data_IF_943260857169
#
_entry.id   IF_943260857169
#
_cell.length_a   1.000
_cell.length_b   1.000
_cell.length_c   1.000
_cell.angle_alpha   90.00
_cell.angle_beta   90.00
_cell.angle_gamma   90.00
#
_symmetry.space_group_name_H-M   'P 1'
#
loop_
_entity.id
_entity.type
_entity.pdbx_description
1 polymer ?
#
# COMPACT_ATOMS: atom_id res chain seq x y z
N UNK A 1 -10.07 -3.63 -35.79
CA UNK A 1 -9.39 -2.98 -34.86
C UNK A 1 -9.47 -3.47 -33.96
N UNK A 2 -9.23 -4.31 -32.97
CA UNK A 2 -8.91 -4.62 -31.96
C UNK A 2 -8.55 -3.64 -31.13
N UNK A 3 -9.00 -3.40 -30.15
CA UNK A 3 -8.45 -2.53 -28.88
C UNK A 3 -7.87 -3.50 -27.98
N UNK A 4 -6.48 -3.83 -27.92
CA UNK A 4 -5.73 -4.02 -26.84
C UNK A 4 -6.47 -3.28 -25.54
N UNK A 5 -7.21 -4.10 -24.44
CA UNK A 5 -7.37 -3.49 -23.24
C UNK A 5 -5.65 -3.68 -23.09
N UNK A 6 -5.51 -3.01 -22.10
CA UNK A 6 -4.01 -2.90 -21.46
C UNK A 6 -3.94 -3.53 -20.29
N UNK A 7 -4.08 -5.02 -20.12
CA UNK A 7 -3.86 -5.77 -19.32
C UNK A 7 -3.02 -4.98 -17.76
N UNK A 8 -2.85 -4.04 -17.25
CA UNK A 8 -2.52 -3.13 -16.32
C UNK A 8 -2.25 -4.05 -14.97
N UNK A 9 -1.63 -4.79 -14.45
CA UNK A 9 -1.22 -5.54 -13.30
C UNK A 9 -2.46 -5.26 -12.30
N UNK A 10 -3.19 -6.04 -11.65
CA UNK A 10 -4.11 -5.88 -10.46
C UNK A 10 -3.08 -5.94 -9.19
N UNK A 11 -3.40 -4.46 -8.52
CA UNK A 11 -2.39 -4.68 -7.25
C UNK A 11 -2.86 -5.94 -6.30
N UNK A 12 -2.43 -6.59 -5.61
CA UNK A 12 -2.56 -7.60 -4.26
C UNK A 12 -3.28 -6.93 -3.19
N UNK A 13 -2.81 -5.50 -2.49
CA UNK A 13 -3.41 -5.01 -1.76
C UNK A 13 -3.34 -3.62 -2.38
N UNK A 14 -4.55 -2.95 -1.71
CA UNK A 14 -5.09 -1.68 -1.62
C UNK A 14 -5.95 -1.24 -0.49
N UNK A 15 -4.68 0.20 -0.26
CA UNK A 15 -5.15 1.15 0.85
C UNK A 15 -6.04 2.26 -0.14
N UNK A 16 -7.21 2.59 0.28
CA UNK A 16 -7.93 3.92 -0.11
C UNK A 16 -9.42 3.72 0.80
N UNK A 17 -9.02 4.45 1.43
CA UNK A 17 -10.24 5.11 3.13
C UNK A 17 -11.54 5.48 1.98
N UNK A 18 -11.09 6.12 0.58
CA UNK A 18 -12.78 6.04 0.52
C UNK A 18 -13.46 4.82 -0.04
N UNK A 19 -12.71 4.39 -0.82
CA UNK A 19 -13.03 3.11 -1.65
C UNK A 19 -13.83 2.23 0.05
N UNK A 20 -12.68 1.76 0.76
CA UNK A 20 -13.41 1.07 2.04
C UNK A 20 -14.81 1.75 2.99
N UNK A 21 -14.80 3.34 2.99
CA UNK A 21 -15.99 3.85 3.50
C UNK A 21 -17.47 3.30 2.25
N UNK A 22 -17.39 3.72 0.75
CA UNK A 22 -17.95 3.19 0.01
C UNK A 22 -18.41 1.81 0.18
N UNK A 23 -17.18 0.40 0.80
CA UNK A 23 -17.76 -0.87 0.46
C UNK A 23 -18.54 -1.09 2.18
N UNK A 24 -18.45 -0.36 2.64
CA UNK A 24 -19.11 -0.57 4.04
C UNK A 24 -20.06 0.41 3.87
N UNK A 25 -20.32 1.75 3.19
CA UNK A 25 -21.97 1.97 2.89
C UNK A 25 -22.73 1.54 2.16
N UNK A 26 -22.24 0.63 1.43
CA UNK A 26 -23.24 -0.82 1.02
C UNK A 26 -23.34 -1.76 1.73
N UNK A 27 -22.96 -2.04 2.39
CA UNK A 27 -23.39 -3.09 3.41
C UNK A 27 -24.17 -2.62 4.14
N UNK A 28 -24.40 -1.29 4.75
CA UNK A 28 -25.05 -1.06 5.72
C UNK A 28 -25.77 -1.07 5.29
N UNK A 29 -26.21 -0.27 4.04
CA UNK A 29 -27.84 -0.39 3.28
C UNK A 29 -28.30 -1.71 3.12
N UNK A 30 -27.51 -2.68 2.48
CA UNK A 30 -28.05 -4.12 2.03
C UNK A 30 -28.54 -4.57 3.84
N UNK A 31 -27.81 -4.63 4.92
CA UNK A 31 -27.97 -5.19 6.15
C UNK A 31 -29.39 -4.41 6.79
N UNK A 32 -29.71 -2.91 6.31
CA UNK A 32 -30.78 -2.14 7.13
C UNK A 32 -30.41 -1.03 8.05
N UNK A 33 -28.52 -1.28 8.01
CA UNK A 33 -28.55 -0.03 9.48
C UNK A 33 -28.54 0.91 8.93
N UNK A 34 -28.17 1.71 7.34
CA UNK A 34 -28.33 2.42 7.06
C UNK A 34 -29.80 2.61 5.49
N UNK A 35 -30.04 3.77 5.91
CA UNK A 35 -31.18 4.13 4.75
C UNK A 35 -30.91 4.33 3.60
N UNK A 36 -30.26 4.56 3.24
CA UNK A 36 -29.05 5.37 1.76
C UNK A 36 -28.08 5.30 1.90
N UNK A 37 -26.86 4.95 1.08
CA UNK A 37 -25.67 5.36 0.89
C UNK A 37 -24.85 6.66 1.44
N UNK A 38 -25.71 7.37 1.26
CA UNK A 38 -25.10 8.73 1.81
C UNK A 38 -24.97 8.68 3.14
N UNK A 39 -26.11 8.04 3.66
CA UNK A 39 -26.45 8.11 5.62
C UNK A 39 -25.26 6.67 5.54
N UNK A 40 -25.34 5.67 5.04
CA UNK A 40 -24.14 4.44 5.32
C UNK A 40 -22.57 5.35 4.96
N UNK A 41 -22.47 5.95 3.94
CA UNK A 41 -20.98 6.50 3.79
C UNK A 41 -20.43 7.48 5.07
N UNK A 42 -21.96 8.32 5.73
CA UNK A 42 -21.14 9.14 6.68
C UNK A 42 -21.24 8.47 7.65
N UNK A 43 -21.86 7.12 7.89
CA UNK A 43 -21.69 6.09 9.25
C UNK A 43 -20.08 5.60 8.88
N UNK A 44 -19.77 4.95 7.95
CA UNK A 44 -18.25 4.33 7.88
C UNK A 44 -17.19 5.67 8.00
N UNK A 45 -17.69 7.00 7.43
CA UNK A 45 -16.59 7.74 7.73
C UNK A 45 -16.19 8.15 9.12
N UNK A 46 -17.23 7.71 10.24
CA UNK A 46 -17.10 8.52 11.13
C UNK A 46 -16.99 7.09 12.18
N UNK A 47 -16.73 6.10 11.93
CA UNK A 47 -16.40 4.59 12.05
C UNK A 47 -14.94 4.77 12.23
N UNK A 48 -14.04 4.98 13.12
CA UNK A 48 -12.38 4.49 13.59
C UNK A 48 -12.44 3.13 13.41
N UNK A 49 -13.01 2.40 14.19
CA UNK A 49 -13.03 1.11 14.18
C UNK A 49 -12.55 0.28 13.16
N UNK A 50 -13.43 0.34 12.12
CA UNK A 50 -13.14 0.23 10.61
C UNK A 50 -11.84 0.28 10.06
N UNK A 51 -11.43 1.50 10.50
CA UNK A 51 -9.94 1.72 9.36
C UNK A 51 -9.26 1.22 10.26
N UNK A 52 -9.25 0.71 11.51
CA UNK A 52 -8.22 -0.09 12.67
C UNK A 52 -8.35 -1.63 11.75
N UNK A 53 -9.69 -1.96 11.97
CA UNK A 53 -9.60 -3.29 11.33
C UNK A 53 -8.55 -3.44 9.54
N UNK A 54 -9.30 -2.47 8.86
CA UNK A 54 -8.87 -2.58 7.84
C UNK A 54 -7.73 -2.69 7.98
N UNK A 55 -6.86 -1.43 8.23
CA UNK A 55 -5.14 -1.62 8.79
C UNK A 55 -4.34 -2.63 8.62
N UNK A 56 -5.14 -2.95 10.26
CA UNK A 56 -4.47 -4.84 10.60
C UNK A 56 -4.86 -5.69 9.79
N UNK A 57 -5.99 -6.18 9.29
CA UNK A 57 -5.89 -7.40 8.39
C UNK A 57 -5.06 -6.92 7.07
N UNK A 58 -4.88 -5.43 6.49
CA UNK A 58 -4.22 -5.42 5.41
C UNK A 58 -2.47 -5.43 5.46
N UNK A 59 -1.86 -5.34 7.28
CA UNK A 59 -0.63 -4.99 7.21
C UNK A 59 -0.44 -6.94 7.66
N UNK A 60 -1.10 -7.37 8.04
CA UNK A 60 -1.13 -8.63 8.42
C UNK A 60 -0.92 -9.64 7.56
N UNK A 61 -1.77 -9.52 6.55
CA UNK A 61 -1.55 -10.09 5.13
C UNK A 61 -0.51 -9.78 4.21
N UNK A 62 0.47 -8.68 4.74
CA UNK A 62 1.91 -8.15 4.22
C UNK A 62 2.86 -9.09 5.04
N UNK A 63 2.28 -8.79 5.86
CA UNK A 63 3.23 -9.66 6.70
C UNK A 63 3.84 -11.28 6.80
N UNK A 64 2.50 -12.02 6.43
CA UNK A 64 2.61 -12.94 5.78
C UNK A 64 3.10 -13.61 4.63
N UNK A 65 2.94 -12.18 3.76
CA UNK A 65 3.60 -12.47 2.11
C UNK A 65 5.05 -11.98 2.26
N UNK A 66 5.64 -11.41 2.76
CA UNK A 66 6.87 -10.53 3.45
C UNK A 66 7.76 -12.07 3.59
N UNK A 67 7.26 -12.54 4.99
CA UNK A 67 7.87 -13.94 5.48
C UNK A 67 8.27 -15.05 4.27
N UNK A 68 6.87 -15.57 3.10
CA UNK A 68 7.17 -15.98 2.72
C UNK A 68 8.00 -15.51 1.50
N UNK A 69 8.47 -14.58 0.87
CA UNK A 69 9.21 -14.22 0.25
C UNK A 69 10.56 -13.77 0.51
N UNK A 70 10.89 -13.35 1.41
CA UNK A 70 12.24 -12.79 2.16
C UNK A 70 12.07 -13.23 3.45
N UNK A 71 12.71 -14.27 4.30
CA UNK A 71 12.20 -14.52 5.76
C UNK A 71 13.39 -13.90 6.04
N UNK A 72 14.30 -13.41 5.57
CA UNK A 72 15.62 -12.65 6.32
C UNK A 72 15.67 -10.95 7.00
N UNK A 73 14.27 -10.99 5.84
CA UNK A 73 13.88 -9.18 6.09
C UNK A 73 14.60 -8.18 5.69
N UNK A 74 15.18 -8.44 4.75
CA UNK A 74 16.19 -7.56 4.17
C UNK A 74 16.05 -7.10 2.91
N UNK A 75 15.72 -5.44 3.24
CA UNK A 75 15.13 -4.96 1.85
C UNK A 75 15.96 -3.93 0.93
N UNK A 76 15.91 -3.87 0.27
CA UNK A 76 16.66 -2.23 -0.85
C UNK A 76 15.29 -2.16 -1.43
N UNK A 77 15.07 -0.70 -0.98
CA UNK A 77 13.81 0.04 -1.70
C UNK A 77 14.39 0.90 -2.44
N UNK A 78 14.06 1.54 -3.40
CA UNK A 78 14.02 2.98 -4.55
C UNK A 78 12.75 3.30 -4.36
N UNK A 79 12.93 5.07 -5.04
CA UNK A 79 11.79 5.82 -5.32
C UNK A 79 11.91 6.54 -6.52
N UNK A 80 10.72 7.01 -7.46
CA UNK A 80 11.09 7.70 -8.26
C UNK A 80 10.19 8.69 -8.26
N UNK A 81 10.21 9.94 -8.61
CA UNK A 81 9.26 10.88 -8.51
C UNK A 81 8.89 11.55 -6.68
N UNK A 82 9.67 10.90 -5.76
CA UNK A 82 9.00 11.59 -4.89
C UNK A 82 8.96 12.80 -4.51
N UNK A 83 7.73 12.79 -4.20
CA UNK A 83 6.97 14.52 -3.77
C UNK A 83 6.89 15.49 -4.55
N UNK A 84 6.77 16.77 -4.62
CA UNK A 84 6.68 18.36 -5.54
C UNK A 84 7.89 18.40 -6.33
N UNK A 85 8.88 17.89 -5.57
CA UNK A 85 10.40 18.18 -6.40
C UNK A 85 10.69 16.82 -7.55
N UNK A 86 9.95 15.56 -7.44
CA UNK A 86 10.01 14.83 -8.10
C UNK A 86 11.66 14.38 -7.89
N UNK A 87 12.09 13.85 -6.46
CA UNK A 87 13.11 13.56 -6.16
C UNK A 87 13.01 12.00 -6.53
N UNK A 88 14.42 11.14 -6.95
CA UNK A 88 14.47 9.96 -6.58
C UNK A 88 15.49 9.83 -5.77
N UNK A 89 15.66 8.16 -4.70
CA UNK A 89 16.50 8.24 -3.81
C UNK A 89 16.38 6.36 -3.29
N UNK A 90 17.09 5.66 -2.54
CA UNK A 90 17.06 4.86 -2.10
C UNK A 90 17.19 4.85 -0.53
N UNK A 91 16.68 3.59 0.34
CA UNK A 91 16.94 3.16 1.39
C UNK A 91 17.01 2.21 1.58
N UNK A 92 18.18 1.28 2.62
CA UNK A 92 18.01 -0.45 3.00
C UNK A 92 17.85 -0.09 4.31
N UNK A 93 16.56 -1.46 4.10
CA UNK A 93 15.99 -1.45 6.00
C UNK A 93 15.90 -3.08 6.06
N UNK A 94 15.65 -3.71 7.74
CA UNK A 94 15.44 -4.70 7.89
C UNK A 94 13.81 -4.64 8.78
N UNK A 95 13.22 -5.70 7.94
CA UNK A 95 12.04 -6.10 8.70
C UNK A 95 11.45 -7.50 8.12
N UNK A 96 10.67 -7.83 8.75
CA UNK A 96 9.62 -8.76 8.30
C UNK A 96 7.98 -8.83 9.04
N UNK A 97 7.77 -7.61 9.60
CA UNK A 97 6.79 -6.99 9.51
C UNK A 97 5.93 -5.99 8.57
N UNK A 98 4.49 -6.37 8.32
CA UNK A 98 4.19 -5.52 7.27
C UNK A 98 4.04 -4.25 7.74
N UNK A 99 3.32 -4.11 8.91
CA UNK A 99 3.07 -2.37 9.14
C UNK A 99 4.53 -1.55 9.36
N UNK A 100 5.62 -2.45 9.99
CA UNK A 100 6.88 -1.81 9.72
C UNK A 100 7.05 -1.40 8.54
N UNK A 101 7.18 -2.02 7.19
CA UNK A 101 7.90 -2.35 6.38
C UNK A 101 6.91 -0.82 5.64
N UNK A 102 5.78 -0.74 5.31
CA UNK A 102 4.88 0.65 5.09
C UNK A 102 5.60 1.79 5.82
N UNK A 103 6.25 1.30 7.12
CA UNK A 103 6.36 2.32 7.53
C UNK A 103 7.87 3.03 7.24
N UNK A 104 8.61 2.26 6.88
CA UNK A 104 9.37 2.61 6.18
C UNK A 104 9.87 3.01 4.93
N UNK A 105 9.00 3.06 3.70
CA UNK A 105 8.48 3.22 2.59
C UNK A 105 8.22 4.19 2.30
N UNK A 106 6.52 4.78 2.92
CA UNK A 106 5.33 5.19 2.80
C UNK A 106 5.89 6.98 3.49
N UNK A 107 5.39 7.79 3.09
CA UNK A 107 5.54 9.04 3.95
C UNK A 107 4.76 9.04 4.95
N UNK A 108 4.80 9.46 6.10
CA UNK A 108 3.89 9.47 7.32
C UNK A 108 2.46 10.83 7.58
N UNK A 109 2.08 10.22 6.06
CA UNK A 109 1.26 11.15 5.58
C UNK A 109 -0.01 10.54 5.93
N UNK A 110 -1.26 11.07 5.28
CA UNK A 110 -2.38 10.54 5.31
C UNK A 110 -2.17 10.20 3.41
N UNK A 111 -1.90 8.82 2.70
CA UNK A 111 -2.17 8.73 1.52
C UNK A 111 -3.01 7.48 1.16
N UNK A 112 -3.10 7.38 -0.08
CA UNK A 112 -3.38 6.10 -1.19
C UNK A 112 -2.33 5.55 -1.95
N UNK A 113 -2.61 3.60 -1.24
CA UNK A 113 -1.46 3.21 -2.57
C UNK A 113 -1.85 2.32 -2.91
N UNK A 114 -1.56 1.38 -3.57
CA UNK A 114 -1.60 0.17 -4.45
C UNK A 114 -0.42 -0.78 -4.56
N UNK A 115 -0.42 -2.20 -4.21
CA UNK A 115 0.73 -2.41 -3.75
C UNK A 115 0.80 -3.95 -4.46
N UNK A 116 1.68 -4.15 -5.39
CA UNK A 116 1.89 -5.06 -6.58
C UNK A 116 3.06 -5.97 -5.99
N UNK A 117 2.76 -6.92 -6.33
CA UNK A 117 4.04 -8.21 -6.24
C UNK A 117 4.29 -8.64 -7.35
N UNK A 118 5.81 -8.85 -7.90
CA UNK A 118 6.06 -9.34 -9.52
C UNK A 118 6.39 -11.07 -9.38
N UNK A 119 6.33 -11.93 -10.28
CA UNK A 119 6.80 -12.46 -10.14
C UNK A 119 7.86 -13.18 -9.35
N UNK A 120 9.12 -12.46 -9.60
CA UNK A 120 10.35 -12.21 -9.59
C UNK A 120 10.79 -11.90 -7.85
N UNK A 121 9.33 -11.28 -7.21
CA UNK A 121 9.29 -11.06 -5.70
C UNK A 121 9.95 -9.46 -5.55
N UNK A 122 9.69 -8.67 -6.00
CA UNK A 122 9.60 -7.19 -6.41
C UNK A 122 7.98 -7.21 -6.01
N UNK A 123 8.28 -6.16 -4.92
CA UNK A 123 7.10 -5.18 -4.42
C UNK A 123 7.30 -3.98 -4.78
N UNK A 124 6.29 -3.26 -5.82
CA UNK A 124 6.09 -2.39 -6.57
C UNK A 124 4.98 -1.67 -5.50
N UNK A 125 4.95 -0.24 -4.93
CA UNK A 125 4.36 0.63 -4.30
C UNK A 125 3.70 1.91 -5.55
N UNK A 126 2.82 1.87 -6.02
CA UNK A 126 2.24 3.02 -6.30
C UNK A 126 1.33 4.08 -5.13
N UNK A 127 1.67 5.13 -4.74
CA UNK A 127 1.87 6.02 -3.65
C UNK A 127 0.83 7.08 -4.34
N UNK A 128 -0.05 7.64 -3.44
CA UNK A 128 -1.08 9.09 -3.41
C UNK A 128 -0.90 9.23 -2.23
N UNK A 129 -0.55 10.72 -2.88
CA UNK A 129 -0.64 12.01 -1.14
C UNK A 129 -1.06 13.21 -2.05
N UNK A 130 -1.06 14.12 -1.18
CA UNK A 130 -1.44 16.03 -1.47
C UNK A 130 0.04 16.30 -2.25
N UNK A 131 0.83 15.68 -2.26
CA UNK A 131 2.01 16.28 -2.91
C UNK A 131 2.20 16.17 -4.26
N UNK A 132 1.64 14.52 -4.36
CA UNK A 132 1.82 13.57 -5.72
C UNK A 132 0.29 12.81 -5.92
N UNK A 133 -0.78 13.86 -6.35
CA UNK A 133 -2.08 13.38 -6.41
C UNK A 133 -2.58 12.51 -7.16
N UNK A 134 -1.76 12.29 -8.39
CA UNK A 134 -2.00 11.63 -9.38
C UNK A 134 -0.89 10.30 -9.52
N UNK A 135 -0.39 9.78 -8.30
CA UNK A 135 0.32 8.37 -8.36
C UNK A 135 1.57 8.18 -9.42
N UNK A 136 2.00 9.26 -9.19
CA UNK A 136 3.51 9.19 -9.83
C UNK A 136 4.56 8.92 -9.11
N UNK A 137 4.80 8.91 -7.96
CA UNK A 137 5.25 8.24 -6.93
C UNK A 137 5.23 6.68 -7.07
N UNK A 138 6.61 6.26 -7.21
CA UNK A 138 6.48 4.78 -7.56
C UNK A 138 7.30 4.08 -6.64
N UNK A 139 7.41 3.39 -5.65
CA UNK A 139 8.27 2.58 -5.05
C UNK A 139 9.05 1.06 -5.38
N UNK A 140 9.76 0.65 -5.71
CA UNK A 140 10.51 -0.50 -6.23
C UNK A 140 11.41 -1.48 -5.15
N UNK A 141 10.74 -2.08 -4.62
CA UNK A 141 11.52 -2.88 -2.96
C UNK A 141 11.81 -4.14 -3.82
N UNK A 142 12.91 -4.64 -3.21
CA UNK A 142 13.56 -5.71 -3.58
C UNK A 142 14.10 -7.01 -2.54
N UNK A 143 14.50 -8.15 -2.68
CA UNK A 143 15.01 -8.47 -1.08
C UNK A 143 16.36 -7.69 -1.38
N UNK A 144 17.06 -7.95 -0.06
CA UNK A 144 18.67 -7.35 -0.41
C UNK A 144 19.29 -8.56 0.02
N UNK A 145 20.57 -8.52 0.49
CA UNK A 145 21.35 -9.28 1.11
C UNK A 145 22.13 -8.96 2.16
N UNK A 146 22.79 -9.92 3.13
CA UNK A 146 23.18 -9.16 4.23
C UNK A 146 24.71 -8.18 3.78
N UNK A 147 25.72 -8.94 3.08
CA UNK A 147 26.65 -8.38 2.62
C UNK A 147 26.92 -6.83 2.03
N UNK A 148 25.48 -6.75 1.09
CA UNK A 148 25.89 -5.08 1.22
C UNK A 148 25.53 -4.19 2.19
N UNK A 149 25.17 -4.42 3.31
CA UNK A 149 25.02 -3.18 4.61
C UNK A 149 26.28 -3.61 5.29
N UNK A 150 27.04 -4.32 5.24
CA UNK A 150 28.83 -4.16 5.74
C UNK A 150 29.72 -3.30 5.35
N UNK A 151 29.90 -2.98 3.82
CA UNK A 151 30.56 -1.91 3.17
C UNK A 151 30.15 -0.61 3.23
N UNK A 152 29.47 0.14 4.27
CA UNK A 152 28.60 1.31 3.96
C UNK A 152 29.12 1.90 5.94
N UNK A 153 29.56 1.09 6.43
CA UNK A 153 29.80 1.62 8.10
C UNK A 153 31.08 1.94 8.67
#
# INVERSE_FOLDING_TARGET
MTSTEQNSPKPFLVWDTCEIAKRQATYLVETGEAADEDEGFSMACADSDLYTFEWEDLTDFLTETLKEINPDGYWHAEVENFGWRRQSGYSDFKTTDGRMFLNKILPNTDCTFNVFLDADQTIRIQNYHHDAPTGNEWYMIRPAIDDEFAEAA
#
